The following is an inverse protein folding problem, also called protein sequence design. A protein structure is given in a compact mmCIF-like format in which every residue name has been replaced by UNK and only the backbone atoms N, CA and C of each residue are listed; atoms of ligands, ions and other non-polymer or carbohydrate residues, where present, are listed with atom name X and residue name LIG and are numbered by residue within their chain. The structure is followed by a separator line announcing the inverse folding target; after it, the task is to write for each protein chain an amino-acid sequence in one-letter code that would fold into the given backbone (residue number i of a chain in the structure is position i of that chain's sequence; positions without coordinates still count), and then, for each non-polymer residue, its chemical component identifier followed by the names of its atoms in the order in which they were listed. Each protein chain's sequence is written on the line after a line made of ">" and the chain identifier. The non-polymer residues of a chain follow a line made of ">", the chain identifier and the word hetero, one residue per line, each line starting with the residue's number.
data_IF_750023811291
#
_entry.id   IF_750023811291
#
_cell.length_a   1.000
_cell.length_b   1.000
_cell.length_c   1.000
_cell.angle_alpha   90.00
_cell.angle_beta   90.00
_cell.angle_gamma   90.00
#
_symmetry.space_group_name_H-M   'P 1'
#
loop_
_entity.id
_entity.type
_entity.pdbx_description
1 polymer ?
#
# COMPACT_ATOMS: atom_id res chain seq x y z
N UNK A 1 18.03 15.27 7.53
CA UNK A 1 16.94 15.09 7.13
C UNK A 1 15.74 14.28 8.17
N UNK A 2 14.89 14.79 8.92
CA UNK A 2 14.03 14.04 9.32
C UNK A 2 12.89 13.40 8.54
N UNK A 3 11.82 12.32 9.10
CA UNK A 3 10.77 11.92 8.11
C UNK A 3 10.02 12.85 7.93
N UNK A 4 9.53 13.98 8.40
CA UNK A 4 8.68 15.21 8.07
C UNK A 4 9.45 15.78 7.05
N UNK A 5 10.79 16.44 7.16
CA UNK A 5 11.39 16.79 5.89
C UNK A 5 11.16 16.57 4.74
N UNK A 6 11.43 15.27 4.74
CA UNK A 6 11.46 14.14 3.38
C UNK A 6 10.10 14.36 3.13
N UNK A 7 9.22 14.40 3.99
CA UNK A 7 7.62 13.63 3.08
C UNK A 7 7.45 15.46 2.62
N UNK A 8 7.32 16.79 3.43
CA UNK A 8 7.42 17.78 3.01
C UNK A 8 8.19 18.39 1.33
N UNK A 9 9.25 17.67 1.37
CA UNK A 9 10.27 17.43 0.27
C UNK A 9 9.68 17.18 -0.88
N UNK A 10 8.98 15.69 -0.60
CA UNK A 10 8.03 15.08 -1.47
C UNK A 10 7.18 15.61 -2.15
N UNK A 11 6.10 15.91 -1.28
CA UNK A 11 5.19 17.41 -1.62
C UNK A 11 5.36 18.12 -2.36
N UNK A 12 6.50 18.68 -2.31
CA UNK A 12 6.90 19.95 -2.87
C UNK A 12 7.21 19.45 -4.14
N UNK A 13 8.05 18.05 -4.46
CA UNK A 13 8.65 17.96 -5.87
C UNK A 13 7.29 17.72 -6.82
N UNK A 14 6.57 16.84 -6.06
CA UNK A 14 5.03 16.37 -6.81
C UNK A 14 3.86 17.74 -7.54
N UNK A 15 3.53 18.76 -6.61
CA UNK A 15 3.14 19.55 -6.97
C UNK A 15 3.76 21.16 -7.97
N UNK A 16 5.37 20.90 -7.86
CA UNK A 16 6.10 21.56 -9.15
C UNK A 16 5.97 20.46 -10.26
N UNK A 17 6.08 19.29 -9.72
CA UNK A 17 5.82 18.49 -11.50
C UNK A 17 4.59 18.42 -12.02
N UNK A 18 3.34 18.26 -11.43
CA UNK A 18 1.86 18.41 -11.69
C UNK A 18 1.63 19.94 -12.00
N UNK A 19 2.00 20.92 -11.62
CA UNK A 19 1.91 22.00 -12.32
C UNK A 19 2.65 22.42 -13.67
N UNK A 20 3.69 21.68 -13.75
CA UNK A 20 3.97 21.59 -15.23
C UNK A 20 3.84 20.70 -16.06
N UNK A 21 2.80 19.99 -15.49
CA UNK A 21 1.80 19.02 -16.78
C UNK A 21 0.84 19.65 -17.14
N UNK A 22 0.40 20.30 -18.35
CA UNK A 22 -0.36 21.33 -18.60
C UNK A 22 -1.54 19.99 -19.17
N UNK A 23 -1.17 18.49 -20.18
CA UNK A 23 -2.33 17.25 -20.38
C UNK A 23 -1.28 16.20 -19.84
N UNK A 24 -2.74 15.76 -18.03
CA UNK A 24 -2.29 15.01 -17.48
C UNK A 24 -2.54 13.25 -17.80
N UNK A 25 -3.60 13.36 -19.10
CA UNK A 25 -4.05 12.06 -19.65
C UNK A 25 -3.03 11.60 -20.30
N UNK A 26 -2.47 12.07 -21.36
CA UNK A 26 -1.05 11.89 -21.70
C UNK A 26 0.15 11.28 -21.06
N UNK A 27 0.61 12.14 -19.93
CA UNK A 27 1.48 11.64 -19.52
C UNK A 27 1.25 10.63 -18.61
N UNK A 28 -0.08 9.91 -18.16
CA UNK A 28 -0.45 8.69 -17.42
C UNK A 28 -0.88 7.85 -18.56
N UNK A 29 -0.62 7.88 -20.04
CA UNK A 29 -1.51 7.08 -20.82
C UNK A 29 -0.20 5.69 -20.94
N UNK A 30 1.12 6.09 -21.26
CA UNK A 30 1.77 4.56 -21.30
C UNK A 30 1.72 4.08 -19.75
N UNK A 31 1.73 4.50 -18.32
CA UNK A 31 1.25 3.70 -17.95
C UNK A 31 0.21 2.65 -17.28
N UNK A 32 -1.12 3.48 -17.41
CA UNK A 32 -2.41 2.98 -18.03
C UNK A 32 -2.35 1.74 -18.62
N UNK A 33 -2.01 1.70 -19.97
CA UNK A 33 -1.77 1.12 -21.23
C UNK A 33 -0.97 -0.59 -20.77
N UNK A 34 0.47 -0.35 -20.24
CA UNK A 34 1.17 -1.22 -19.53
C UNK A 34 0.51 -2.28 -18.12
N UNK A 35 -0.36 -1.27 -17.48
CA UNK A 35 -1.06 -1.64 -16.20
C UNK A 35 -1.94 -2.69 -16.57
N UNK A 36 -3.42 -1.99 -17.06
CA UNK A 36 -4.55 -2.39 -16.64
C UNK A 36 -4.96 -2.92 -17.84
N UNK A 37 -4.42 -3.16 -19.10
CA UNK A 37 -4.73 -3.42 -20.09
C UNK A 37 -4.18 -4.79 -20.83
N UNK A 38 -2.78 -4.46 -20.99
CA UNK A 38 -1.35 -5.27 -21.71
C UNK A 38 -0.73 -6.29 -20.60
N UNK A 39 -0.57 -6.08 -19.55
CA UNK A 39 0.07 -6.92 -18.72
C UNK A 39 -0.70 -8.59 -18.38
N UNK A 40 -1.94 -8.33 -18.27
CA UNK A 40 -2.83 -9.58 -18.10
C UNK A 40 -2.81 -10.41 -19.49
N UNK A 41 -3.19 -9.58 -20.18
CA UNK A 41 -3.46 -10.18 -21.52
C UNK A 41 -2.15 -10.89 -22.06
N UNK A 42 -1.05 -10.09 -21.88
CA UNK A 42 0.51 -10.99 -22.39
C UNK A 42 0.44 -12.01 -21.21
N UNK A 43 0.13 -12.50 -20.39
CA UNK A 43 0.35 -13.47 -19.38
C UNK A 43 -0.42 -14.04 -19.72
N UNK A 44 -1.95 -14.57 -19.80
CA UNK A 44 -2.68 -14.89 -19.84
C UNK A 44 -1.96 -16.39 -21.32
N UNK A 45 -1.62 -15.11 -22.46
CA UNK A 45 -1.28 -15.90 -24.02
C UNK A 45 0.14 -16.41 -23.74
N UNK A 46 0.98 -16.25 -22.79
CA UNK A 46 2.16 -16.86 -22.08
C UNK A 46 1.71 -18.35 -21.76
N UNK A 47 0.33 -18.14 -20.34
CA UNK A 47 0.04 -19.32 -20.23
C UNK A 47 -0.23 -20.00 -20.76
N UNK A 48 -1.23 -19.86 -22.06
CA UNK A 48 -2.65 -20.74 -22.74
C UNK A 48 -1.72 -20.20 -24.10
N UNK A 49 -1.09 -20.65 -24.85
CA UNK A 49 -1.24 -20.05 -26.69
C UNK A 49 -1.54 -20.59 -27.59
N UNK A 50 -2.28 -21.30 -27.05
CA UNK A 50 -3.31 -21.94 -28.40
C UNK A 50 -4.99 -21.78 -28.08
N UNK A 51 -5.38 -20.66 -26.79
CA UNK A 51 -6.30 -20.36 -26.60
C UNK A 51 -6.76 -19.10 -27.55
N UNK A 52 -8.22 -19.13 -27.64
CA UNK A 52 -8.53 -18.64 -28.64
C UNK A 52 -8.47 -16.87 -27.54
N UNK A 53 -9.03 -15.94 -28.37
CA UNK A 53 -9.03 -14.71 -28.14
C UNK A 53 -9.47 -14.36 -26.96
N UNK A 54 -10.90 -15.04 -27.12
CA UNK A 54 -11.95 -14.65 -26.15
C UNK A 54 -11.87 -15.80 -25.04
N UNK A 55 -10.99 -16.29 -24.50
CA UNK A 55 -10.31 -17.72 -23.52
C UNK A 55 -9.33 -16.47 -22.93
N UNK A 56 -8.66 -15.99 -23.67
CA UNK A 56 -7.69 -15.10 -23.72
C UNK A 56 -8.37 -13.93 -22.39
N UNK A 57 -9.27 -13.48 -22.83
CA UNK A 57 -9.79 -12.00 -22.03
C UNK A 57 -9.97 -12.46 -20.75
N UNK A 58 -11.37 -13.88 -20.44
CA UNK A 58 -11.61 -14.16 -19.56
C UNK A 58 -10.84 -14.60 -18.51
N UNK A 59 -9.43 -15.60 -19.35
CA UNK A 59 -8.10 -15.76 -18.31
C UNK A 59 -8.07 -14.23 -17.92
N UNK A 60 -7.50 -13.13 -18.42
CA UNK A 60 -7.23 -11.86 -18.29
C UNK A 60 -7.66 -11.86 -17.11
N UNK A 61 -8.97 -10.88 -17.55
CA UNK A 61 -10.14 -10.49 -15.93
C UNK A 61 -9.78 -11.40 -14.68
N UNK A 62 -9.79 -13.01 -15.03
CA UNK A 62 -9.43 -13.96 -13.73
C UNK A 62 -8.53 -13.38 -13.31
N UNK A 63 -6.78 -13.02 -14.08
CA UNK A 63 -5.95 -12.60 -12.99
C UNK A 63 -5.80 -11.42 -12.92
N UNK A 64 -6.52 -10.50 -13.31
CA UNK A 64 -6.41 -8.97 -12.80
C UNK A 64 -7.48 -9.07 -11.40
N UNK A 65 -8.60 -9.97 -11.32
CA UNK A 65 -9.51 -9.77 -10.45
C UNK A 65 -8.65 -10.48 -8.66
N UNK A 66 -7.55 -11.58 -9.39
CA UNK A 66 -6.63 -12.12 -8.29
C UNK A 66 -5.85 -11.60 -7.67
N UNK A 67 -5.47 -10.59 -8.91
CA UNK A 67 -3.68 -9.67 -8.82
C UNK A 67 -4.31 -8.97 -7.34
N UNK A 68 -5.92 -8.23 -7.56
CA UNK A 68 -6.04 -6.87 -6.82
C UNK A 68 -6.56 -7.73 -5.74
N UNK A 69 -7.21 -9.22 -5.00
CA UNK A 69 -7.28 -9.18 -4.30
C UNK A 69 -6.54 -9.96 -3.41
N UNK A 70 -5.36 -10.38 -4.20
CA UNK A 70 -3.78 -10.30 -3.48
C UNK A 70 -3.88 -9.36 -3.23
N UNK A 71 -3.24 -8.03 -3.26
CA UNK A 71 -2.98 -6.87 -2.87
C UNK A 71 -3.88 -6.65 -1.69
N UNK A 72 -5.76 -6.65 -1.85
CA UNK A 72 -6.51 -6.05 -0.71
C UNK A 72 -5.64 -6.74 0.60
N UNK A 73 -5.57 -8.52 0.16
CA UNK A 73 -5.51 -9.05 1.73
C UNK A 73 -4.24 -8.76 2.11
N UNK A 74 -3.10 -8.60 1.66
CA UNK A 74 -1.95 -8.09 2.22
C UNK A 74 -2.11 -7.02 2.97
N UNK A 75 -2.62 -5.57 2.47
CA UNK A 75 -3.02 -4.42 2.87
C UNK A 75 -4.08 -4.67 3.91
N UNK A 76 -4.83 -5.38 4.18
CA UNK A 76 -5.50 -5.52 5.81
C UNK A 76 -4.83 -6.71 6.43
N UNK A 77 -3.83 -7.66 6.20
CA UNK A 77 -3.51 -8.05 7.14
C UNK A 77 -2.12 -7.40 7.74
N UNK A 78 -1.96 -6.01 6.80
CA UNK A 78 -0.29 -5.36 6.98
C UNK A 78 -1.25 -4.10 8.22
N UNK A 79 -2.58 -3.89 7.99
CA UNK A 79 -2.85 -2.98 8.89
C UNK A 79 -3.48 -3.55 9.67
N UNK A 80 -3.91 -4.64 10.18
CA UNK A 80 -4.15 -5.42 11.52
C UNK A 80 -2.51 -6.04 12.06
N UNK A 81 -1.50 -6.29 11.51
CA UNK A 81 -0.44 -6.48 12.28
C UNK A 81 -0.22 -4.79 12.70
N UNK A 82 -0.05 -3.85 11.78
CA UNK A 82 0.28 -2.65 12.24
C UNK A 82 -0.64 -1.79 13.86
N UNK A 83 -1.75 -1.99 14.04
CA UNK A 83 -2.69 -2.16 14.55
C UNK A 83 -2.43 -2.44 16.41
N UNK A 84 -2.29 -4.00 16.11
CA UNK A 84 -1.72 -4.47 17.11
C UNK A 84 -0.71 -4.57 17.96
N UNK A 85 0.51 -3.89 16.63
CA UNK A 85 1.71 -3.61 17.66
C UNK A 85 1.93 -1.64 18.07
N UNK A 86 0.73 -1.15 17.63
CA UNK A 86 0.22 0.12 18.34
C UNK A 86 -0.50 -0.15 19.66
N UNK A 87 -1.61 -1.25 19.61
CA UNK A 87 -1.90 -1.71 20.91
C UNK A 87 -1.06 -2.14 22.06
N UNK A 88 -0.11 -3.01 21.36
CA UNK A 88 1.12 -3.83 22.12
C UNK A 88 2.13 -2.22 22.59
N UNK A 89 2.49 -1.59 21.81
CA UNK A 89 3.26 -0.56 22.57
C UNK A 89 2.72 0.42 23.31
N UNK A 90 1.26 0.68 23.16
CA UNK A 90 0.21 1.55 24.35
C UNK A 90 0.29 0.82 25.67
N UNK A 91 -0.01 -0.39 25.58
CA UNK A 91 0.01 -1.47 26.87
C UNK A 91 1.38 -1.74 27.26
N UNK A 92 2.08 -1.55 26.51
CA UNK A 92 3.72 -1.51 27.41
C UNK A 92 3.35 0.01 28.35
N UNK A 93 3.72 0.98 27.28
CA UNK A 93 3.45 2.58 28.01
C UNK A 93 2.63 3.11 29.58
N UNK A 94 1.38 2.24 29.57
CA UNK A 94 0.41 2.43 30.30
C UNK A 94 1.17 1.62 31.83
N UNK A 95 1.80 0.74 31.44
CA UNK A 95 1.89 -0.67 32.77
C UNK A 95 3.61 0.30 32.90
N UNK A 96 4.65 1.10 31.82
CA UNK A 96 5.65 1.29 32.75
C UNK A 96 5.02 3.03 33.85
N UNK A 97 4.09 3.61 33.40
CA UNK A 97 2.90 4.53 33.86
C UNK A 97 2.90 4.11 35.45
N UNK A 98 2.18 3.65 35.35
CA UNK A 98 1.68 2.44 36.04
C UNK A 98 2.97 2.31 37.39
N UNK A 99 3.72 1.43 37.15
CA UNK A 99 4.85 1.03 37.72
C UNK A 99 5.88 1.98 37.91
N UNK A 100 5.82 3.61 37.57
CA UNK A 100 6.39 4.46 38.14
C UNK A 100 5.84 5.10 39.12
N UNK A 101 4.44 5.21 38.93
CA UNK A 101 3.66 5.72 40.16
C UNK A 101 3.61 4.93 41.09
N UNK A 102 3.75 3.95 41.16
CA UNK A 102 3.82 3.09 42.01
C UNK A 102 5.27 2.98 42.97
N UNK A 103 6.16 3.01 42.09
CA UNK A 103 7.40 3.30 42.69
C UNK A 103 7.52 5.12 43.26
N UNK A 104 7.19 5.47 43.07
CA UNK A 104 6.94 7.38 43.55
C UNK A 104 5.91 6.96 45.02
N UNK A 105 5.24 6.00 45.43
CA UNK A 105 4.03 6.18 46.12
C UNK A 105 4.95 5.94 47.70
N UNK A 106 5.72 6.66 48.97
CA UNK A 106 5.99 6.23 50.07
C UNK A 106 5.11 4.86 50.67
N UNK A 107 5.39 4.09 51.06
CA UNK A 107 4.82 2.52 51.96
C UNK A 107 4.01 3.35 53.21
N UNK A 108 2.42 3.87 52.88
CA UNK A 108 1.65 4.46 54.22
C UNK A 108 2.43 3.27 55.08
N UNK A 109 2.72 4.18 56.02
CA UNK A 109 3.44 4.16 57.87
C UNK A 109 2.29 3.96 58.52
#
# INVERSE_FOLDING_TARGET
>A
MTTSERSQRMRLAAHKSWGNTVDRASRTAAARKASHHTRFLNKAREMHPNATAKQIEKVAESLRSAHYTELALKSAQARRIKSEQAKTAKRKQVAQEIAALSAGRPAAA
#
